data_IF_573535308178
#
_entry.id   IF_573535308178
#
_cell.length_a   1.000
_cell.length_b   1.000
_cell.length_c   1.000
_cell.angle_alpha   90.00
_cell.angle_beta   90.00
_cell.angle_gamma   90.00
#
_symmetry.space_group_name_H-M   'P 1'
#
loop_
_entity.id
_entity.type
_entity.pdbx_description
1 polymer ?
#
# COMPACT_ATOMS: atom_id res chain seq x y z
N UNK A 1 11.63 53.13 39.69
CA UNK A 1 12.88 52.95 39.73
C UNK A 1 14.00 51.90 38.75
N UNK A 2 13.96 52.84 37.69
CA UNK A 2 15.47 53.47 36.76
C UNK A 2 16.44 52.86 37.51
N UNK A 3 16.87 51.87 36.36
CA UNK A 3 18.29 51.76 35.86
C UNK A 3 18.69 51.93 34.59
N UNK A 4 19.09 52.67 33.57
CA UNK A 4 19.97 52.64 32.53
C UNK A 4 20.91 52.08 32.92
N UNK A 5 21.65 51.91 32.32
CA UNK A 5 23.45 51.86 31.50
C UNK A 5 23.57 51.39 29.84
N UNK A 6 24.20 52.11 29.46
CA UNK A 6 24.50 51.96 27.96
C UNK A 6 26.09 52.13 28.55
N UNK A 7 27.00 51.27 27.65
CA UNK A 7 27.88 51.70 27.09
C UNK A 7 28.64 51.11 25.56
N UNK A 8 28.68 52.25 24.79
CA UNK A 8 29.16 51.63 23.40
C UNK A 8 30.75 51.51 23.32
N UNK A 9 30.80 51.21 22.21
CA UNK A 9 32.53 51.19 21.62
C UNK A 9 33.04 50.12 21.28
N UNK A 10 33.46 49.51 20.29
CA UNK A 10 34.41 50.61 19.46
C UNK A 10 34.19 49.75 17.82
N UNK A 11 34.59 50.65 16.72
CA UNK A 11 34.68 49.66 15.59
C UNK A 11 36.16 49.10 15.56
N UNK A 12 36.80 47.73 14.33
CA UNK A 12 37.68 47.50 13.79
C UNK A 12 37.68 47.09 12.72
N UNK A 13 37.86 48.15 11.20
CA UNK A 13 37.89 47.48 10.42
C UNK A 13 38.95 46.15 9.74
N UNK A 14 38.27 45.08 9.72
CA UNK A 14 39.58 44.41 8.91
C UNK A 14 39.06 43.65 7.71
N UNK A 15 39.55 44.66 6.28
CA UNK A 15 39.00 44.19 5.36
C UNK A 15 40.66 42.88 4.66
N UNK A 16 39.98 41.61 4.47
CA UNK A 16 40.86 40.32 3.95
C UNK A 16 40.67 40.23 2.61
N UNK A 17 40.07 40.84 1.70
CA UNK A 17 40.36 39.68 0.37
C UNK A 17 40.49 38.76 -0.01
N UNK A 18 40.22 37.44 0.70
CA UNK A 18 39.98 36.47 -0.12
C UNK A 18 39.29 35.84 -1.04
N UNK A 19 40.27 35.20 -2.50
CA UNK A 19 39.84 34.77 -3.03
C UNK A 19 38.75 33.19 -3.33
N UNK A 20 37.86 33.05 -3.16
CA UNK A 20 37.36 31.82 -3.34
C UNK A 20 37.10 31.24 -4.22
N UNK A 21 38.15 30.32 -4.54
CA UNK A 21 37.83 29.81 -5.89
C UNK A 21 36.77 28.54 -5.65
N UNK A 22 35.55 28.83 -6.27
CA UNK A 22 34.38 27.96 -6.64
C UNK A 22 34.89 26.62 -6.90
N UNK A 23 35.46 25.15 -6.69
CA UNK A 23 35.48 24.58 -6.67
C UNK A 23 34.14 23.97 -7.04
N UNK A 24 33.68 23.23 -8.41
CA UNK A 24 32.63 22.92 -8.89
C UNK A 24 32.48 21.21 -8.17
N UNK A 25 32.20 20.85 -7.10
CA UNK A 25 31.85 19.88 -6.66
C UNK A 25 30.78 19.21 -7.71
N UNK A 26 31.41 18.55 -8.28
CA UNK A 26 30.21 17.22 -8.93
C UNK A 26 29.75 16.15 -8.12
N UNK A 27 27.96 16.36 -7.66
CA UNK A 27 27.52 15.80 -6.82
C UNK A 27 27.09 14.85 -7.70
N UNK A 28 27.94 13.89 -7.09
CA UNK A 28 28.01 12.31 -7.63
C UNK A 28 26.38 11.88 -6.63
N UNK A 29 25.29 11.99 -7.68
CA UNK A 29 23.68 12.05 -6.76
C UNK A 29 24.19 10.11 -7.10
N UNK A 30 24.40 9.22 -6.18
CA UNK A 30 24.43 8.37 -5.51
C UNK A 30 23.13 7.93 -5.70
N UNK A 31 22.54 6.98 -6.39
CA UNK A 31 21.04 6.33 -6.19
C UNK A 31 21.37 5.42 -4.84
N UNK A 32 20.73 5.73 -4.06
CA UNK A 32 20.51 4.57 -3.07
C UNK A 32 19.74 3.48 -3.41
N UNK A 33 20.38 2.41 -4.24
CA UNK A 33 19.88 0.95 -4.62
C UNK A 33 18.44 0.99 -3.59
N UNK A 34 17.40 1.11 -3.81
CA UNK A 34 15.84 1.11 -3.08
C UNK A 34 15.83 -0.28 -2.65
N UNK A 35 16.76 -1.49 -2.82
CA UNK A 35 17.13 -3.34 -2.40
C UNK A 35 16.98 -3.33 -0.59
N UNK A 36 17.30 -2.35 -0.34
CA UNK A 36 17.66 -2.64 1.62
C UNK A 36 16.74 -1.49 1.99
N UNK A 37 15.61 -1.56 1.87
CA UNK A 37 14.68 -0.89 2.56
C UNK A 37 14.03 -1.80 3.00
N UNK A 38 13.71 -2.46 4.66
CA UNK A 38 12.89 -3.26 5.51
C UNK A 38 11.68 -3.70 4.82
N UNK A 39 11.23 -2.74 4.26
CA UNK A 39 9.72 -3.05 2.87
C UNK A 39 10.11 -3.71 1.93
N UNK A 40 11.51 -4.08 1.53
CA UNK A 40 11.88 -4.72 -0.22
C UNK A 40 11.83 -6.74 0.51
N UNK A 41 11.86 -6.50 1.33
CA UNK A 41 11.22 -8.18 1.55
C UNK A 41 9.60 -8.56 1.82
N UNK A 42 8.93 -7.27 2.64
CA UNK A 42 7.70 -7.79 2.35
C UNK A 42 6.84 -8.06 1.26
N UNK A 43 6.17 -8.92 1.79
CA UNK A 43 5.02 -9.56 0.04
C UNK A 43 3.99 -8.34 0.04
N UNK A 44 3.88 -8.09 -0.94
CA UNK A 44 2.91 -7.57 -2.03
C UNK A 44 1.33 -8.01 -2.15
N UNK A 45 0.07 -7.33 -2.36
CA UNK A 45 -1.01 -7.68 -2.96
C UNK A 45 -1.16 -6.82 -4.12
N UNK A 46 -1.41 -7.86 -5.20
CA UNK A 46 -2.19 -7.53 -6.00
C UNK A 46 -3.50 -7.56 -6.28
N UNK A 47 -4.71 -7.01 -6.55
CA UNK A 47 -6.18 -7.13 -7.00
C UNK A 47 -6.22 -6.99 -8.44
N UNK A 48 -6.89 -8.07 -8.72
CA UNK A 48 -7.67 -8.06 -10.22
C UNK A 48 -8.68 -8.54 -10.29
N UNK A 49 -9.69 -8.08 -10.98
CA UNK A 49 -11.15 -8.18 -11.26
C UNK A 49 -11.54 -8.24 -13.02
N UNK A 50 -12.05 -9.30 -13.02
CA UNK A 50 -12.19 -9.53 -13.82
C UNK A 50 -13.95 -10.12 -14.61
N UNK A 51 -14.54 -9.70 -15.31
CA UNK A 51 -14.26 -8.59 -16.13
C UNK A 51 -14.15 -7.16 -15.03
N UNK A 52 -13.68 -6.27 -15.82
CA UNK A 52 -13.68 -4.95 -15.07
C UNK A 52 -14.47 -4.28 -15.11
N UNK A 53 -15.33 -3.89 -16.71
CA UNK A 53 -16.20 -3.36 -17.14
C UNK A 53 -17.16 -4.49 -17.66
N UNK A 54 -18.43 -4.40 -17.10
CA UNK A 54 -19.50 -5.70 -17.71
C UNK A 54 -21.11 -4.62 -17.62
N UNK A 55 -21.67 -5.43 -18.41
CA UNK A 55 -23.51 -5.21 -17.86
C UNK A 55 -24.01 -5.74 -16.91
N UNK A 56 -25.05 -5.38 -16.09
CA UNK A 56 -25.06 -6.09 -14.95
C UNK A 56 -27.09 -7.29 -16.12
N UNK A 57 -26.89 -8.01 -14.77
CA UNK A 57 -26.64 -8.56 -13.41
C UNK A 57 -25.20 -9.15 -13.85
N UNK A 58 -23.55 -9.10 -13.26
CA UNK A 58 -22.70 -8.96 -13.89
C UNK A 58 -22.40 -9.79 -12.40
N UNK A 59 -21.22 -11.22 -12.78
CA UNK A 59 -20.93 -12.11 -12.35
C UNK A 59 -19.14 -11.85 -12.83
N UNK A 60 -18.60 -11.14 -11.53
CA UNK A 60 -17.03 -10.61 -11.84
C UNK A 60 -16.51 -11.61 -10.92
N UNK A 61 -15.12 -12.18 -11.18
CA UNK A 61 -14.27 -12.70 -10.65
C UNK A 61 -13.05 -11.91 -10.26
N UNK A 62 -12.71 -12.05 -8.78
CA UNK A 62 -11.86 -11.36 -8.05
C UNK A 62 -10.47 -11.98 -7.60
N UNK A 63 -9.37 -11.62 -7.82
CA UNK A 63 -7.91 -12.04 -7.85
C UNK A 63 -6.99 -11.38 -7.34
N UNK A 64 -7.09 -12.14 -5.63
CA UNK A 64 -5.62 -11.27 -5.14
C UNK A 64 -4.50 -11.86 -5.19
N UNK A 65 -3.48 -11.54 -5.35
CA UNK A 65 -2.07 -12.10 -5.72
C UNK A 65 -1.21 -11.48 -4.61
N UNK A 66 -0.34 -12.44 -3.63
CA UNK A 66 0.48 -11.90 -2.63
C UNK A 66 1.92 -12.31 -3.94
N UNK A 67 2.65 -11.01 -4.22
CA UNK A 67 4.15 -11.33 -4.91
C UNK A 67 5.09 -10.47 -4.33
N UNK A 68 6.36 -11.24 -4.52
CA UNK A 68 7.65 -10.57 -3.75
C UNK A 68 7.71 -11.40 -2.68
N UNK A 69 8.48 -10.95 -1.51
CA UNK A 69 8.38 -11.07 -0.37
C UNK A 69 9.61 -12.88 -0.46
N UNK A 70 9.55 -13.72 0.68
CA UNK A 70 9.75 -15.18 1.59
C UNK A 70 8.32 -15.77 1.10
N UNK A 71 8.81 -16.92 1.14
CA UNK A 71 7.38 -17.55 1.24
C UNK A 71 7.09 -17.82 2.59
N UNK A 72 7.92 -17.62 3.95
CA UNK A 72 7.22 -18.20 5.37
C UNK A 72 7.44 -16.91 6.27
N UNK A 73 6.77 -15.92 5.36
CA UNK A 73 6.29 -14.47 6.05
C UNK A 73 5.22 -14.39 6.66
N UNK A 74 5.74 -14.72 8.33
CA UNK A 74 4.61 -15.14 9.53
C UNK A 74 3.45 -14.28 9.49
N UNK A 75 3.38 -12.91 9.18
CA UNK A 75 2.55 -12.09 9.18
C UNK A 75 1.22 -12.16 8.12
N UNK A 76 1.91 -12.87 7.31
CA UNK A 76 0.71 -13.43 6.16
C UNK A 76 0.41 -15.32 6.61
N UNK A 77 0.76 -15.45 7.42
CA UNK A 77 0.72 -16.97 7.56
C UNK A 77 -1.20 -17.42 8.02
N UNK A 78 -1.66 -18.26 7.46
CA UNK A 78 -2.63 -18.37 7.66
C UNK A 78 -3.89 -16.99 8.32
N UNK A 79 -3.90 -16.45 7.19
CA UNK A 79 -4.47 -15.00 8.12
C UNK A 79 -6.19 -14.84 8.31
N UNK A 80 -6.96 -14.45 9.00
CA UNK A 80 -8.55 -14.14 8.32
C UNK A 80 -8.27 -13.33 7.10
N UNK A 81 -9.28 -13.35 5.90
CA UNK A 81 -9.50 -12.81 4.70
C UNK A 81 -10.77 -12.22 4.70
N UNK A 82 -10.43 -11.06 4.16
CA UNK A 82 -11.85 -9.91 4.38
C UNK A 82 -12.05 -9.96 2.86
N UNK A 83 -13.21 -9.79 2.07
CA UNK A 83 -13.87 -8.91 0.64
C UNK A 83 -14.74 -7.87 1.32
N UNK A 84 -14.63 -6.72 1.01
CA UNK A 84 -15.27 -5.61 0.81
C UNK A 84 -15.40 -5.46 -0.22
N UNK A 85 -17.30 -5.37 -0.74
CA UNK A 85 -17.65 -5.13 -2.21
C UNK A 85 -17.88 -3.72 -2.70
N UNK A 86 -17.32 -3.00 -1.67
CA UNK A 86 -17.96 -1.85 -2.22
C UNK A 86 -19.69 -1.23 -2.75
N UNK A 87 -20.94 -2.38 -1.74
CA UNK A 87 -21.83 -2.12 -1.87
C UNK A 87 -22.51 -2.15 -0.70
N UNK A 88 -21.61 -1.69 0.44
CA UNK A 88 -21.80 -1.82 1.94
C UNK A 88 -22.30 -3.38 2.44
N UNK A 89 -21.71 -4.52 1.88
CA UNK A 89 -21.60 -5.74 2.12
C UNK A 89 -19.82 -6.10 2.26
N UNK A 90 -19.70 -6.82 2.77
CA UNK A 90 -18.30 -7.70 2.79
C UNK A 90 -18.51 -9.30 3.38
N UNK A 91 -17.54 -10.05 3.08
CA UNK A 91 -17.48 -11.33 3.70
C UNK A 91 -16.10 -11.87 4.01
N UNK A 92 -16.00 -12.44 4.93
CA UNK A 92 -15.12 -12.67 5.94
C UNK A 92 -14.56 -14.52 5.61
N UNK A 93 -13.62 -15.01 5.71
CA UNK A 93 -13.46 -16.37 5.74
C UNK A 93 -11.93 -16.79 6.57
N UNK A 94 -11.57 -17.71 7.36
CA UNK A 94 -10.40 -18.23 8.12
C UNK A 94 -10.16 -19.70 7.88
N UNK A 95 -9.09 -19.59 7.64
CA UNK A 95 -8.68 -21.38 7.67
C UNK A 95 -8.07 -21.48 9.24
N UNK A 96 -8.46 -22.81 9.42
CA UNK A 96 -7.53 -23.41 10.70
C UNK A 96 -6.38 -23.91 9.90
N UNK A 97 -5.14 -23.65 10.79
CA UNK A 97 -3.95 -23.96 10.46
C UNK A 97 -3.36 -24.01 11.84
N UNK A 98 -2.12 -25.00 10.89
CA UNK A 98 -1.08 -25.57 12.20
C UNK A 98 -0.53 -24.61 12.83
N UNK A 99 0.25 -24.60 13.90
CA UNK A 99 0.87 -23.75 14.56
C UNK A 99 2.14 -22.93 13.64
N UNK A 100 2.44 -21.71 13.20
CA UNK A 100 3.03 -20.82 12.47
C UNK A 100 4.73 -21.39 12.73
N UNK A 101 5.81 -22.31 12.08
CA UNK A 101 6.73 -22.95 11.70
C UNK A 101 7.93 -22.09 10.84
N UNK A 102 8.95 -21.34 11.36
CA UNK A 102 10.00 -20.43 10.29
C UNK A 102 10.58 -21.40 9.37
N UNK A 103 10.45 -21.19 7.79
CA UNK A 103 11.27 -22.11 7.06
C UNK A 103 10.58 -23.34 6.44
N UNK A 104 9.32 -23.76 7.07
CA UNK A 104 8.79 -24.59 7.00
C UNK A 104 7.09 -24.51 6.37
N UNK A 105 6.54 -23.16 7.04
CA UNK A 105 5.14 -22.70 7.05
C UNK A 105 5.02 -21.87 5.55
N UNK A 106 4.20 -22.22 5.13
CA UNK A 106 3.89 -21.21 3.54
C UNK A 106 2.47 -20.17 3.51
N UNK A 107 2.81 -19.56 3.15
CA UNK A 107 1.97 -18.35 2.93
C UNK A 107 1.23 -18.74 1.45
N UNK A 108 -0.55 -18.69 1.83
CA UNK A 108 -1.18 -19.04 0.39
C UNK A 108 -1.05 -17.64 -0.04
N UNK A 109 -0.71 -18.29 -1.57
CA UNK A 109 0.21 -16.80 -2.42
C UNK A 109 -1.52 -16.21 -3.16
N UNK A 110 -2.66 -17.05 -3.55
CA UNK A 110 -3.35 -16.56 -4.69
C UNK A 110 -4.72 -16.43 -3.42
N UNK A 111 -5.77 -15.76 -3.72
CA UNK A 111 -7.04 -15.95 -3.28
C UNK A 111 -7.87 -15.50 -4.35
N UNK A 112 -9.10 -16.23 -4.83
CA UNK A 112 -9.78 -16.24 -5.90
C UNK A 112 -11.62 -16.01 -5.23
N UNK A 113 -11.94 -15.47 -5.46
CA UNK A 113 -13.75 -15.81 -5.36
C UNK A 113 -14.84 -14.61 -6.32
N UNK A 114 -15.66 -15.45 -6.73
CA UNK A 114 -16.74 -14.69 -7.33
C UNK A 114 -18.10 -13.98 -6.92
N UNK A 115 -18.00 -12.66 -7.10
CA UNK A 115 -19.27 -12.10 -6.39
C UNK A 115 -20.01 -11.29 -7.80
N UNK A 116 -21.43 -11.24 -7.57
CA UNK A 116 -22.59 -10.75 -8.79
C UNK A 116 -22.69 -9.55 -8.22
N UNK A 117 -21.80 -8.70 -9.14
CA UNK A 117 -22.83 -7.27 -8.93
C UNK A 117 -23.82 -6.53 -10.00
N UNK A 118 -24.53 -5.60 -9.21
CA UNK A 118 -25.88 -4.70 -9.82
C UNK A 118 -24.95 -3.38 -11.11
N UNK A 119 -25.92 -3.07 -11.43
CA UNK A 119 -25.72 -1.98 -12.24
C UNK A 119 -24.62 -0.80 -11.19
N UNK A 120 -23.74 -0.21 -11.02
CA UNK A 120 -23.37 0.46 -10.45
C UNK A 120 -21.41 0.94 -10.61
N UNK A 121 -20.69 1.43 -9.52
CA UNK A 121 -19.12 1.62 -9.50
C UNK A 121 -18.99 1.27 -7.97
N UNK A 122 -18.18 0.29 -7.80
CA UNK A 122 -17.84 -0.14 -6.89
C UNK A 122 -16.16 -0.25 -6.57
N UNK A 123 -15.88 -0.18 -5.41
CA UNK A 123 -14.36 -0.03 -4.77
C UNK A 123 -14.41 -1.00 -4.37
N UNK A 124 -13.76 -2.05 -4.34
CA UNK A 124 -13.69 -3.59 -3.89
C UNK A 124 -12.57 -3.56 -3.08
N UNK A 125 -12.18 -3.78 -2.05
CA UNK A 125 -10.66 -4.03 -1.30
C UNK A 125 -10.92 -5.22 -0.71
N UNK A 126 -9.81 -6.31 -0.65
CA UNK A 126 -9.17 -7.52 0.08
C UNK A 126 -8.40 -6.66 0.95
N UNK A 127 -8.78 -7.70 2.12
CA UNK A 127 -7.90 -7.73 3.45
C UNK A 127 -7.42 -8.83 3.60
N UNK A 128 -6.04 -9.01 4.20
CA UNK A 128 -5.61 -10.04 4.84
C UNK A 128 -5.49 -9.52 6.65
N UNK A 129 -6.11 -9.95 8.13
CA UNK A 129 -6.60 -9.47 8.83
C UNK A 129 -5.70 -10.61 9.84
N UNK A 130 -5.00 -10.17 10.73
CA UNK A 130 -4.75 -10.92 11.85
C UNK A 130 -4.97 -10.20 13.41
N UNK A 131 -5.72 -10.95 14.41
CA UNK A 131 -6.38 -10.72 14.97
C UNK A 131 -7.16 -9.14 15.42
N UNK A 132 -8.10 -9.46 14.44
CA UNK A 132 -8.95 -8.14 13.76
C UNK A 132 -8.18 -6.84 13.36
N UNK A 133 -7.07 -7.01 12.86
CA UNK A 133 -6.33 -5.60 12.80
C UNK A 133 -6.08 -6.35 11.03
N UNK A 134 -6.21 -5.41 9.97
CA UNK A 134 -5.52 -5.20 8.52
C UNK A 134 -4.15 -5.15 8.77
N UNK A 135 -3.28 -6.23 8.21
CA UNK A 135 -1.78 -6.55 7.78
C UNK A 135 -1.34 -6.40 6.77
N UNK A 136 -2.47 -6.45 5.58
CA UNK A 136 -2.49 -5.98 4.42
C UNK A 136 -3.20 -5.81 3.40
N UNK A 137 -3.31 -4.66 2.66
CA UNK A 137 -4.34 -4.31 2.03
C UNK A 137 -5.11 -4.35 0.45
N UNK A 138 -5.44 -4.45 -0.44
CA UNK A 138 -5.72 -3.61 -2.06
C UNK A 138 -6.71 -3.20 -2.47
N UNK A 139 -6.77 -2.34 -3.33
CA UNK A 139 -8.26 -2.45 -3.84
C UNK A 139 -8.16 -2.43 -5.28
N UNK A 140 -9.69 -2.57 -6.20
CA UNK A 140 -9.63 -2.80 -7.39
C UNK A 140 -11.08 -1.54 -7.57
N UNK A 141 -11.35 -1.76 -8.66
CA UNK A 141 -12.69 -0.74 -9.48
C UNK A 141 -13.46 -1.85 -10.12
N UNK A 142 -14.56 -1.95 -10.12
CA UNK A 142 -15.16 -2.57 -11.10
C UNK A 142 -16.37 -1.86 -11.56
N UNK A 143 -16.97 -1.74 -12.38
CA UNK A 143 -18.03 -1.11 -13.13
C UNK A 143 -18.82 -2.21 -13.87
N UNK A 144 -20.09 -2.02 -13.63
CA UNK A 144 -20.76 -2.48 -13.97
C UNK A 144 -22.39 -1.37 -14.63
N UNK A 145 -22.95 -1.04 -15.93
CA UNK A 145 -23.68 -0.68 -16.41
C UNK A 145 -24.89 -1.28 -16.61
N UNK A 146 -25.71 -0.48 -16.53
CA UNK A 146 -27.24 -1.04 -16.27
C UNK A 146 -27.82 -1.36 -17.97
N UNK A 147 -28.39 -2.60 -17.99
CA UNK A 147 -28.66 -3.25 -19.18
C UNK A 147 -29.55 -2.64 -19.86
N UNK A 148 -29.95 -2.37 -20.64
CA UNK A 148 -30.85 -1.09 -21.69
C UNK A 148 -31.95 -2.29 -21.60
N UNK A 149 -33.04 -0.99 -20.98
CA UNK A 149 -34.36 -1.47 -20.46
C UNK A 149 -34.76 -1.38 -21.86
N UNK A 150 -35.02 -2.78 -22.97
CA UNK A 150 -35.70 -2.24 -24.08
C UNK A 150 -37.21 -2.19 -23.75
N UNK A 151 -37.49 -1.53 -23.20
CA UNK A 151 -39.28 -1.52 -23.17
C UNK A 151 -40.07 -1.87 -24.17
N UNK A 152 -41.16 -3.14 -23.40
CA UNK A 152 -42.40 -3.46 -24.17
C UNK A 152 -43.21 -2.19 -24.29
#
# INVERSE_FOLDING_TARGET
MVHLRRLAWSSALCVSLSAAVATIGAQKNGGKDAKDAPDAKRPQIRLKANPIISVSPAKVTLTAEIVGGANDFEEYYCPTVEWDWGDGTHSESSADCAPYEAGKSEIKRRFTVEHVFRAGYYHVAFRLKRRNKAVAAATTTVQVQGGADFGR
#
